data_IF_910287012045
#
_entry.id   IF_910287012045
#
_cell.length_a   1.000
_cell.length_b   1.000
_cell.length_c   1.000
_cell.angle_alpha   90.00
_cell.angle_beta   90.00
_cell.angle_gamma   90.00
#
_symmetry.space_group_name_H-M   'P 1'
#
loop_
_entity.id
_entity.type
_entity.pdbx_description
1 polymer ?
#
# COMPACT_ATOMS: atom_id res chain seq x y z
N UNK A 1 9.20 -1.62 -5.05
CA UNK A 1 8.53 -0.36 -5.95
C UNK A 1 9.25 1.02 -5.87
N UNK A 2 9.09 2.18 -6.70
CA UNK A 2 10.01 3.24 -6.61
C UNK A 2 8.76 4.49 -6.58
N UNK A 3 8.99 5.29 -6.17
CA UNK A 3 8.21 6.51 -6.23
C UNK A 3 8.61 7.24 -7.64
N UNK A 4 7.25 7.27 -8.31
CA UNK A 4 7.47 8.16 -9.74
C UNK A 4 6.67 9.52 -9.47
N UNK A 5 6.06 9.93 -8.84
CA UNK A 5 5.44 11.07 -8.50
C UNK A 5 4.58 11.40 -6.94
N UNK A 6 4.32 12.16 -6.13
CA UNK A 6 3.44 13.14 -5.06
C UNK A 6 2.78 13.79 -5.24
N UNK A 7 1.42 14.08 -4.72
CA UNK A 7 0.31 15.25 -4.75
C UNK A 7 -0.06 14.90 -3.42
N UNK A 8 -0.01 16.22 -2.49
CA UNK A 8 -1.24 16.62 -1.59
C UNK A 8 -2.45 16.59 -1.73
N UNK A 9 -3.22 15.79 -1.62
CA UNK A 9 -4.36 15.75 -1.04
C UNK A 9 -5.00 16.48 -0.19
N UNK A 10 -5.56 17.63 -0.45
CA UNK A 10 -6.36 18.58 0.18
C UNK A 10 -5.85 18.89 1.72
N UNK A 11 -4.72 18.61 2.14
CA UNK A 11 -3.80 18.53 3.54
C UNK A 11 -3.66 17.58 4.20
N UNK A 12 -4.33 16.13 3.48
CA UNK A 12 -4.77 15.39 4.41
C UNK A 12 -3.95 14.65 4.06
N UNK A 13 -4.33 13.50 2.36
CA UNK A 13 -3.05 12.99 2.26
C UNK A 13 -2.05 13.15 1.08
N UNK A 14 -1.30 12.24 1.73
CA UNK A 14 -0.18 11.99 0.26
C UNK A 14 -0.65 11.35 -0.58
N UNK A 15 -0.86 11.30 -1.59
CA UNK A 15 -0.98 10.28 -2.63
C UNK A 15 0.27 10.32 -3.74
N UNK A 16 1.13 8.93 -3.82
CA UNK A 16 2.30 8.72 -4.08
C UNK A 16 1.88 7.66 -5.00
N UNK A 17 2.22 7.98 -6.61
CA UNK A 17 2.17 7.22 -7.35
C UNK A 17 3.26 6.44 -7.60
N UNK A 18 3.36 5.13 -7.40
CA UNK A 18 4.93 4.20 -8.10
C UNK A 18 4.84 3.61 -8.88
N UNK A 19 6.27 3.30 -9.28
CA UNK A 19 6.43 2.39 -10.60
C UNK A 19 6.92 1.19 -10.37
N UNK A 20 7.28 0.28 -10.77
CA UNK A 20 8.47 -0.56 -10.87
C UNK A 20 7.91 -2.05 -11.68
N UNK A 21 8.64 -2.37 -12.67
CA UNK A 21 8.84 -3.69 -12.95
C UNK A 21 8.17 -5.48 -11.82
N UNK A 22 8.31 -5.14 -10.85
CA UNK A 22 8.25 -5.92 -9.70
C UNK A 22 6.96 -5.96 -9.56
N UNK A 23 5.90 -5.33 -10.19
CA UNK A 23 4.90 -4.98 -10.15
C UNK A 23 4.06 -6.69 -11.10
N UNK A 24 4.56 -6.79 -11.98
CA UNK A 24 4.23 -7.80 -13.18
C UNK A 24 3.37 -8.89 -12.26
N UNK A 25 2.47 -9.36 -12.92
CA UNK A 25 1.29 -10.53 -11.97
C UNK A 25 0.82 -10.15 -10.70
N UNK A 26 1.02 -8.77 -10.58
CA UNK A 26 0.17 -7.59 -9.37
C UNK A 26 -1.60 -7.21 -9.53
N UNK A 27 -2.39 -8.33 -8.67
CA UNK A 27 -3.82 -8.22 -8.98
C UNK A 27 -4.59 -8.01 -7.42
N UNK A 28 -5.39 -7.14 -7.80
CA UNK A 28 -6.34 -6.30 -6.28
C UNK A 28 -7.86 -6.49 -7.22
N UNK A 29 -8.87 -7.43 -6.76
CA UNK A 29 -10.26 -7.19 -7.34
C UNK A 29 -11.13 -6.79 -6.49
N UNK A 30 -10.42 -7.02 -5.33
CA UNK A 30 -11.07 -6.48 -4.13
C UNK A 30 -10.97 -5.11 -3.91
N UNK A 31 -12.26 -3.78 -3.38
CA UNK A 31 -12.01 -3.04 -3.07
C UNK A 31 -11.14 -2.37 -1.82
N UNK A 32 -11.72 -3.33 -0.96
CA UNK A 32 -11.17 -3.57 0.35
C UNK A 32 -10.01 -4.70 0.33
N UNK A 33 -9.15 -5.06 -0.16
CA UNK A 33 -8.00 -5.36 -0.72
C UNK A 33 -6.97 -4.65 -0.33
N UNK A 34 -6.06 -5.40 0.76
CA UNK A 34 -4.48 -4.60 1.44
C UNK A 34 -3.15 -5.37 1.16
N UNK A 35 -2.26 -4.12 0.77
CA UNK A 35 -1.06 -5.01 0.62
C UNK A 35 -0.12 -4.66 1.44
N UNK A 36 0.82 -5.51 2.29
CA UNK A 36 2.01 -4.62 3.25
C UNK A 36 3.13 -4.03 2.62
N UNK A 37 2.99 -2.88 3.24
CA UNK A 37 4.60 -1.83 2.58
C UNK A 37 5.38 -2.01 3.82
N UNK A 38 6.15 -2.48 3.48
CA UNK A 38 7.65 -2.84 4.58
C UNK A 38 8.25 -1.41 4.44
N UNK A 39 8.85 -0.47 6.00
CA UNK A 39 9.35 0.68 6.00
C UNK A 39 11.18 0.17 5.89
N UNK A 40 11.97 1.13 5.96
CA UNK A 40 13.26 0.87 6.27
C UNK A 40 13.61 2.00 7.23
N UNK A 41 14.39 1.02 8.61
CA UNK A 41 14.89 2.07 9.52
C UNK A 41 16.03 2.89 9.23
N UNK A 42 16.15 3.35 8.31
CA UNK A 42 17.07 4.21 8.03
C UNK A 42 17.08 4.64 6.61
N UNK A 43 17.47 5.43 5.55
CA UNK A 43 17.77 5.53 4.46
C UNK A 43 18.83 4.90 4.18
N UNK A 44 18.37 3.82 2.87
CA UNK A 44 19.42 2.60 2.21
C UNK A 44 19.56 1.87 3.03
N UNK A 45 18.80 1.44 4.54
CA UNK A 45 18.77 0.56 5.11
C UNK A 45 18.32 -1.02 3.96
N UNK A 46 19.15 -2.10 4.44
CA UNK A 46 18.84 -2.92 3.83
C UNK A 46 17.52 -4.08 4.64
N UNK A 47 15.89 -4.41 4.03
CA UNK A 47 15.30 -5.04 4.99
C UNK A 47 15.25 -6.43 4.97
N UNK A 48 15.22 -6.85 6.06
CA UNK A 48 15.12 -7.98 6.13
C UNK A 48 13.60 -8.76 6.06
N UNK A 49 13.39 -9.03 5.34
CA UNK A 49 11.94 -9.57 4.48
C UNK A 49 11.90 -10.78 4.32
N UNK A 50 10.44 -11.45 4.94
CA UNK A 50 10.52 -13.19 4.97
C UNK A 50 10.59 -13.86 3.30
N UNK A 51 10.80 -14.91 3.65
CA UNK A 51 10.42 -15.77 2.26
C UNK A 51 8.83 -16.43 2.52
N UNK A 52 8.86 -16.60 1.42
CA UNK A 52 7.33 -17.81 0.99
C UNK A 52 7.84 -18.82 1.34
N UNK A 53 7.67 -20.03 1.83
CA UNK A 53 7.87 -21.04 1.56
C UNK A 53 6.53 -22.14 1.54
N UNK A 54 6.39 -23.38 0.93
CA UNK A 54 5.42 -24.63 0.78
C UNK A 54 5.17 -24.59 2.66
N UNK A 55 5.54 -24.29 3.54
CA UNK A 55 5.42 -24.29 4.42
C UNK A 55 4.80 -23.33 5.52
N UNK A 56 4.57 -21.82 4.47
CA UNK A 56 4.28 -20.74 4.78
C UNK A 56 5.24 -19.33 4.93
N UNK A 57 4.79 -18.28 5.20
CA UNK A 57 6.01 -17.43 5.55
C UNK A 57 7.23 -17.69 6.62
N UNK A 58 8.34 -17.50 5.78
CA UNK A 58 9.24 -17.82 7.41
C UNK A 58 10.41 -16.34 7.72
N UNK A 59 10.38 -15.70 8.20
CA UNK A 59 10.99 -14.71 8.64
C UNK A 59 12.58 -15.08 9.18
N UNK A 60 13.51 -14.17 8.73
CA UNK A 60 14.90 -14.23 9.22
C UNK A 60 15.12 -13.78 10.44
N UNK A 61 16.19 -14.49 11.30
CA UNK A 61 16.40 -14.31 12.42
C UNK A 61 16.96 -12.42 12.66
N UNK A 62 16.49 -11.69 13.76
CA UNK A 62 16.52 -10.59 14.21
C UNK A 62 15.29 -9.15 13.71
N UNK A 63 15.82 -8.22 13.51
CA UNK A 63 14.47 -7.18 14.31
C UNK A 63 13.64 -7.00 12.71
N UNK A 64 12.32 -7.43 12.36
CA UNK A 64 11.68 -7.12 11.38
C UNK A 64 11.41 -5.59 11.12
N UNK A 65 11.56 -5.58 9.67
CA UNK A 65 11.25 -4.20 9.48
C UNK A 65 9.87 -3.74 9.61
N UNK A 66 9.32 -2.31 10.44
CA UNK A 66 8.56 -1.91 10.22
C UNK A 66 7.19 -1.92 8.86
N UNK A 67 6.28 -2.48 9.38
CA UNK A 67 5.20 -2.80 8.14
C UNK A 67 3.68 -2.39 8.52
N UNK A 68 3.00 -1.56 7.70
CA UNK A 68 1.23 -1.20 7.74
C UNK A 68 0.77 -1.75 6.25
N UNK A 69 -0.37 -2.11 7.23
CA UNK A 69 -1.28 -2.53 5.48
C UNK A 69 -1.97 -0.96 4.82
N UNK A 70 -1.75 -0.77 3.46
CA UNK A 70 -2.26 -0.05 2.90
C UNK A 70 -3.05 -0.48 1.27
N UNK A 71 -4.10 -0.24 1.44
CA UNK A 71 -5.15 -0.32 -0.13
C UNK A 71 -4.71 0.04 -1.41
N UNK A 72 -4.25 -0.52 -2.23
CA UNK A 72 -4.35 -0.24 -3.48
C UNK A 72 -5.29 0.56 -4.08
N UNK A 73 -4.78 1.88 -4.30
CA UNK A 73 -5.85 2.94 -4.73
C UNK A 73 -6.36 2.54 -6.05
N UNK A 74 -5.48 2.42 -6.77
CA UNK A 74 -4.95 2.36 -8.42
C UNK A 74 -3.91 1.10 -8.97
N UNK A 75 -4.37 0.41 -9.35
CA UNK A 75 -3.23 -0.34 -10.45
C UNK A 75 -3.46 -0.08 -11.74
N UNK A 76 -2.40 0.41 -12.47
CA UNK A 76 -2.54 -0.04 -14.15
C UNK A 76 -2.42 -0.85 -14.54
N UNK A 77 -2.43 -1.85 -14.30
CA UNK A 77 -2.85 -3.16 -14.90
C UNK A 77 -1.41 -3.67 -15.29
N UNK A 78 0.00 -3.09 -15.31
CA UNK A 78 1.52 -3.21 -15.55
C UNK A 78 2.16 -2.83 -14.72
N UNK A 79 2.66 -1.86 -14.36
CA UNK A 79 4.03 -1.45 -13.82
C UNK A 79 3.42 -0.05 -12.59
N UNK A 80 2.53 0.48 -12.50
CA UNK A 80 1.90 1.73 -11.58
C UNK A 80 1.02 0.85 -10.67
N UNK A 81 1.08 1.95 -9.53
CA UNK A 81 0.29 1.33 -8.17
C UNK A 81 0.37 2.87 -7.41
N UNK A 82 -0.82 3.38 -7.12
CA UNK A 82 -0.93 4.21 -6.09
C UNK A 82 -1.56 3.66 -4.45
N UNK A 83 -0.78 4.57 -4.21
CA UNK A 83 -1.14 4.30 -2.49
C UNK A 83 -1.85 6.06 -1.95
N UNK A 84 -2.77 6.14 -1.12
CA UNK A 84 -2.88 7.00 -0.24
C UNK A 84 -2.54 7.21 1.15
N UNK A 85 -1.27 7.83 1.44
CA UNK A 85 -0.98 7.59 2.99
C UNK A 85 -1.71 8.73 3.85
N UNK A 86 -2.35 8.45 4.59
CA UNK A 86 -2.69 10.13 5.79
C UNK A 86 -1.89 10.49 6.41
N UNK A 87 -2.09 12.25 6.52
CA UNK A 87 -0.92 12.23 7.33
C UNK A 87 -1.14 12.63 9.34
N UNK A 88 -0.86 12.08 9.93
CA UNK A 88 -0.96 12.33 10.83
C UNK A 88 0.58 12.25 11.76
N UNK A 89 0.67 12.94 13.25
CA UNK A 89 1.91 13.17 13.41
C UNK A 89 2.54 11.87 14.11
N UNK A 90 3.87 11.72 14.85
CA UNK A 90 4.63 10.44 15.14
C UNK A 90 4.18 8.88 14.18
N UNK A 91 4.36 9.14 13.09
CA UNK A 91 3.71 7.56 12.51
C UNK A 91 5.01 6.96 11.13
N UNK A 92 5.59 5.77 11.49
CA UNK A 92 6.74 6.00 10.52
C UNK A 92 6.39 5.75 8.60
N UNK A 93 5.07 5.78 8.48
CA UNK A 93 4.19 5.95 7.06
C UNK A 93 4.18 7.39 7.00
N UNK A 94 3.05 8.17 7.59
CA UNK A 94 3.10 9.50 7.71
C UNK A 94 4.54 10.14 7.55
N UNK A 95 5.31 9.84 8.12
CA UNK A 95 6.85 10.71 8.32
C UNK A 95 7.24 10.31 7.15
N UNK A 96 7.38 9.13 6.15
CA UNK A 96 8.37 8.87 5.06
C UNK A 96 7.54 9.22 4.05
N UNK A 97 5.79 9.86 3.72
CA UNK A 97 5.62 9.69 3.01
C UNK A 97 5.87 11.02 2.78
N UNK A 98 5.68 11.96 4.03
CA UNK A 98 5.92 13.50 3.95
C UNK A 98 7.36 13.85 3.12
N UNK A 99 8.74 13.02 3.65
CA UNK A 99 10.08 13.23 3.43
C UNK A 99 10.33 12.63 1.84
N UNK A 100 9.10 11.35 1.20
CA UNK A 100 9.31 10.66 0.12
C UNK A 100 9.20 11.29 -1.41
N UNK A 101 10.79 11.21 -1.96
CA UNK A 101 10.41 12.07 -3.16
C UNK A 101 10.61 10.90 -4.70
N UNK A 102 10.84 11.45 -5.79
CA UNK A 102 11.07 10.60 -7.07
C UNK A 102 12.07 10.05 -6.78
N UNK A 103 12.27 8.68 -6.66
CA UNK A 103 13.52 7.83 -6.32
C UNK A 103 13.51 7.18 -5.67
N UNK A 104 12.66 7.55 -4.32
CA UNK A 104 12.87 6.34 -2.83
C UNK A 104 12.12 5.39 -3.65
N UNK A 105 12.18 4.42 -2.94
CA UNK A 105 11.95 2.79 -2.73
C UNK A 105 10.99 2.39 -1.49
N UNK A 106 10.59 1.50 -1.81
CA UNK A 106 9.42 0.83 -0.43
C UNK A 106 9.36 -1.11 -1.38
N UNK A 107 9.24 -1.66 -0.42
CA UNK A 107 9.18 -2.52 -0.71
C UNK A 107 7.52 -3.51 -0.47
N UNK A 108 6.81 -4.07 -0.81
CA UNK A 108 5.40 -4.19 -0.83
C UNK A 108 5.71 -5.83 -1.11
N UNK A 109 4.06 -5.96 -0.32
CA UNK A 109 3.97 -7.30 -0.18
C UNK A 109 2.49 -8.01 0.07
N UNK A 110 1.94 -8.88 -1.09
CA UNK A 110 0.64 -9.37 -1.59
C UNK A 110 -0.14 -8.58 -2.81
N UNK A 111 -1.40 -8.36 -2.53
CA UNK A 111 -2.19 -8.96 -1.59
C UNK A 111 -2.23 -10.51 -1.28
N UNK A 112 -2.51 -10.62 0.28
CA UNK A 112 -2.51 -12.12 0.33
C UNK A 112 -3.98 -12.90 -0.20
N UNK A 113 -5.47 -11.91 -0.37
CA UNK A 113 -6.18 -12.75 -0.50
C UNK A 113 -6.88 -11.21 -1.09
N UNK A 114 -8.26 -11.92 -1.80
CA UNK A 114 -8.84 -10.80 -2.49
C UNK A 114 -10.42 -11.54 -1.97
N UNK A 115 -11.76 -10.40 -1.24
CA UNK A 115 -12.91 -10.82 -1.52
C UNK A 115 -13.63 -9.63 -2.17
N UNK A 116 -14.14 -10.17 -3.35
CA UNK A 116 -15.10 -9.23 -4.34
C UNK A 116 -16.52 -9.79 -3.89
N UNK A 117 -16.98 -8.28 -3.37
CA UNK A 117 -18.14 -7.62 -3.60
C UNK A 117 -18.71 -7.70 -4.23
N UNK A 118 -20.61 -8.48 -4.32
CA UNK A 118 -21.31 -7.65 -5.38
C UNK A 118 -21.49 -6.30 -5.25
N UNK A 119 -21.87 -5.73 -6.23
CA UNK A 119 -22.45 -3.81 -6.25
C UNK A 119 -23.85 -4.16 -6.41
N UNK A 120 -24.86 -5.11 -6.58
CA UNK A 120 -26.07 -5.09 -7.21
C UNK A 120 -27.03 -5.19 -5.70
N UNK A 121 -26.52 -5.39 -4.85
CA UNK A 121 -27.37 -5.54 -3.65
C UNK A 121 -27.97 -4.34 -3.61
N UNK A 122 -29.57 -4.50 -3.00
CA UNK A 122 -30.03 -3.54 -2.95
C UNK A 122 -30.34 -2.42 -1.78
N UNK A 123 -29.40 -2.39 -0.89
CA UNK A 123 -28.88 -1.47 0.02
C UNK A 123 -27.60 -1.58 0.67
N UNK A 124 -26.56 -0.58 0.36
CA UNK A 124 -25.15 -1.23 1.04
C UNK A 124 -24.87 0.56 1.93
N UNK A 125 -24.12 0.45 3.24
CA UNK A 125 -23.79 1.54 3.81
C UNK A 125 -22.33 1.41 4.26
N UNK A 126 -21.75 2.18 3.95
CA UNK A 126 -20.28 2.13 4.03
C UNK A 126 -19.67 3.52 4.90
N UNK A 127 -18.93 2.82 6.19
CA UNK A 127 -18.66 3.93 7.57
C UNK A 127 -17.19 3.32 7.71
N UNK A 128 -16.49 4.50 7.19
CA UNK A 128 -14.83 4.86 7.39
C UNK A 128 -14.42 6.00 8.09
N UNK A 129 -13.45 5.91 8.55
CA UNK A 129 -12.65 7.42 9.12
C UNK A 129 -12.03 7.41 7.27
N UNK A 130 -10.89 8.54 7.81
CA UNK A 130 -9.65 9.02 6.87
C UNK A 130 -9.13 7.66 6.21
N UNK A 131 -8.66 6.64 6.80
CA UNK A 131 -7.71 5.13 6.65
C UNK A 131 -8.71 4.26 5.69
N UNK A 132 -9.80 4.90 5.87
CA UNK A 132 -11.05 3.70 4.65
C UNK A 132 -11.61 4.27 3.72
N UNK A 133 -11.06 5.58 3.41
CA UNK A 133 -10.90 6.49 2.38
C UNK A 133 -10.65 5.94 1.11
N UNK A 134 -9.24 5.38 0.71
CA UNK A 134 -9.20 4.46 -0.27
C UNK A 134 -9.89 3.42 -0.71
N UNK A 135 -10.13 2.70 0.35
CA UNK A 135 -11.47 1.88 -0.40
C UNK A 135 -12.71 1.47 -0.57
N UNK A 136 -13.21 2.72 0.01
CA UNK A 136 -14.09 3.45 -0.24
C UNK A 136 -14.21 3.91 -1.52
N UNK A 137 -13.17 5.01 -1.95
CA UNK A 137 -13.24 5.17 -3.37
C UNK A 137 -12.89 4.92 -4.84
N UNK A 138 -12.22 3.20 -4.09
CA UNK A 138 -11.95 2.46 -5.29
C UNK A 138 -13.75 1.60 -5.53
N UNK A 139 -14.51 1.30 -4.52
CA UNK A 139 -15.55 0.95 -4.48
C UNK A 139 -16.59 2.01 -5.06
N UNK A 140 -16.58 2.87 -5.20
CA UNK A 140 -17.11 4.32 -5.80
C UNK A 140 -17.14 4.32 -7.53
N UNK A 141 -16.42 3.24 -8.19
CA UNK A 141 -15.95 3.16 -9.35
C UNK A 141 -16.32 1.88 -10.52
#
# INVERSE_FOLDING_TARGET
>A
IQVASKTNIAGKFWRIRFSGSDLAGFTSPGFDDHIKVFFPSAEGATLALPQITDAGIVWPEGLRPQARDYTPLEFDGESSLTLDFYIHQQGVASDWATQAQPGDRLIVGGPRGSLVVPTDYAFQLYVCDETGLPAFARRQR
#
